data_IF_704359548609
#
_entry.id   IF_704359548609
#
_cell.length_a   1.000
_cell.length_b   1.000
_cell.length_c   1.000
_cell.angle_alpha   90.00
_cell.angle_beta   90.00
_cell.angle_gamma   90.00
#
_symmetry.space_group_name_H-M   'P 1'
#
loop_
_entity.id
_entity.type
_entity.pdbx_description
1 polymer ?
#
# COMPACT_ATOMS: atom_id res chain seq x y z
N UNK A 1 -11.91 6.62 -0.97
CA UNK A 1 -10.87 6.15 -1.25
C UNK A 1 -9.17 6.69 -1.77
N UNK A 2 -8.27 6.15 -0.99
CA UNK A 2 -7.20 7.03 -1.68
C UNK A 2 -6.37 6.33 -2.81
N UNK A 3 -5.77 7.11 -3.92
CA UNK A 3 -5.19 6.28 -4.66
C UNK A 3 -3.54 6.94 -4.59
N UNK A 4 -2.97 5.89 -5.07
CA UNK A 4 -1.58 6.12 -5.16
C UNK A 4 -0.84 5.13 -5.97
N UNK A 5 0.29 5.30 -5.63
CA UNK A 5 1.61 4.42 -6.57
C UNK A 5 2.46 3.44 -5.43
N UNK A 6 2.33 2.59 -5.63
CA UNK A 6 3.22 1.34 -5.10
C UNK A 6 4.94 2.32 -5.65
N UNK A 7 5.07 2.81 -4.26
CA UNK A 7 6.60 3.18 -4.00
C UNK A 7 8.22 1.92 -4.03
N UNK A 8 7.81 1.47 -3.05
CA UNK A 8 8.36 0.37 -2.45
C UNK A 8 7.84 -1.07 -2.02
N UNK A 9 8.52 -2.20 -2.30
CA UNK A 9 8.12 -3.04 -1.92
C UNK A 9 9.03 -3.89 -0.94
N UNK A 10 8.95 -4.17 0.48
CA UNK A 10 9.96 -5.10 1.18
C UNK A 10 9.71 -6.17 1.15
N UNK A 11 9.98 -7.52 0.21
CA UNK A 11 9.06 -8.91 0.06
C UNK A 11 9.76 -9.38 1.46
N UNK A 12 10.45 -9.64 1.86
CA UNK A 12 11.20 -10.25 2.66
C UNK A 12 10.40 -10.30 4.52
N UNK A 13 10.01 -8.82 4.60
CA UNK A 13 9.50 -8.40 5.52
C UNK A 13 8.14 -8.54 5.52
N UNK A 14 7.12 -8.36 4.30
CA UNK A 14 5.91 -8.58 4.15
C UNK A 14 5.34 -7.00 4.04
N UNK A 15 6.10 -6.07 3.57
CA UNK A 15 5.52 -4.58 3.66
C UNK A 15 6.13 -3.65 2.73
N UNK A 16 5.35 -2.69 2.65
CA UNK A 16 5.43 -1.52 1.67
C UNK A 16 5.53 -0.29 1.90
N UNK A 17 5.54 0.37 0.87
CA UNK A 17 5.20 2.08 1.04
C UNK A 17 4.33 2.52 -0.48
N UNK A 18 2.98 3.47 0.16
CA UNK A 18 2.44 3.82 -1.21
C UNK A 18 2.40 5.79 -0.85
N UNK A 19 2.70 5.51 -2.13
CA UNK A 19 3.11 7.37 -2.62
C UNK A 19 1.81 7.58 -3.11
N UNK A 20 0.94 8.59 -1.70
CA UNK A 20 -0.58 8.59 -2.62
C UNK A 20 -0.22 9.71 -3.26
N UNK A 21 -1.53 10.30 -4.01
CA UNK A 21 -1.74 11.76 -4.90
C UNK A 21 -1.67 12.82 -3.95
N UNK A 22 -2.15 12.81 -3.32
CA UNK A 22 -1.95 13.81 -2.23
C UNK A 22 -0.51 14.54 -1.36
N UNK A 23 0.51 13.19 -2.19
CA UNK A 23 1.80 13.74 -1.77
C UNK A 23 2.41 13.12 -0.77
N UNK A 24 1.72 12.58 0.62
CA UNK A 24 1.85 11.62 1.60
C UNK A 24 2.24 10.44 1.28
N UNK A 25 2.63 9.31 1.86
CA UNK A 25 3.48 8.13 2.08
C UNK A 25 2.69 7.52 3.06
N UNK A 26 2.21 6.33 2.56
CA UNK A 26 1.70 5.41 3.89
C UNK A 26 2.57 4.27 3.66
N UNK A 27 2.68 3.58 4.71
CA UNK A 27 3.14 2.30 5.12
C UNK A 27 1.57 1.46 4.76
N UNK A 28 1.91 0.02 3.95
CA UNK A 28 1.06 -1.15 4.27
C UNK A 28 1.90 -2.20 4.79
N UNK A 29 0.66 -3.32 4.82
CA UNK A 29 1.58 -4.69 5.34
C UNK A 29 0.73 -5.46 4.23
N UNK A 30 1.23 -6.30 3.75
CA UNK A 30 1.06 -7.55 3.27
C UNK A 30 -0.99 -8.14 3.54
N UNK A 31 -0.87 -8.42 4.44
CA UNK A 31 -1.91 -8.80 4.88
C UNK A 31 -3.02 -7.53 4.77
N UNK A 32 -2.60 -6.51 4.36
CA UNK A 32 -4.11 -5.20 3.83
C UNK A 32 -4.40 -5.19 2.20
N UNK A 33 -3.66 -6.00 1.77
CA UNK A 33 -4.48 -5.95 0.02
C UNK A 33 -4.86 -7.17 -0.10
N UNK A 34 -5.93 -6.86 -0.84
CA UNK A 34 -6.94 -7.81 -1.15
C UNK A 34 -6.63 -8.66 -2.46
N UNK A 35 -7.33 -9.62 -3.14
CA UNK A 35 -7.31 -10.44 -3.70
C UNK A 35 -6.55 -9.85 -5.41
N UNK A 36 -7.24 -8.77 -5.48
CA UNK A 36 -6.43 -8.00 -6.43
C UNK A 36 -5.13 -7.91 -6.90
N UNK A 37 -4.46 -7.85 -5.50
CA UNK A 37 -3.44 -7.67 -5.80
C UNK A 37 -2.41 -9.03 -5.64
N UNK A 38 -1.14 -9.10 -5.95
CA UNK A 38 -0.53 -10.28 -5.39
C UNK A 38 0.79 -9.77 -5.04
N UNK A 39 1.21 -9.53 -3.82
CA UNK A 39 2.29 -8.93 -3.12
C UNK A 39 3.58 -9.97 -3.33
N UNK A 40 3.62 -10.96 -3.76
CA UNK A 40 5.16 -11.67 -3.83
C UNK A 40 5.42 -11.30 -6.35
N UNK A 41 4.79 -11.11 -6.63
CA UNK A 41 4.55 -10.11 -7.55
C UNK A 41 4.76 -8.92 -7.94
N UNK A 42 4.94 -8.00 -6.13
CA UNK A 42 4.80 -6.39 -6.44
C UNK A 42 6.11 -5.87 -7.14
N UNK A 43 6.59 -5.07 -7.79
CA UNK A 43 7.85 -4.70 -7.73
C UNK A 43 7.93 -3.25 -7.53
N UNK A 44 6.58 -2.69 -7.71
CA UNK A 44 6.95 -0.92 -7.61
C UNK A 44 6.36 -0.21 -8.43
N UNK A 45 5.33 0.88 -8.78
CA UNK A 45 4.91 1.31 -9.84
C UNK A 45 3.52 0.96 -9.89
N UNK A 46 3.14 -0.04 -9.15
CA UNK A 46 1.46 -0.44 -9.30
C UNK A 46 0.22 0.72 -9.19
N UNK A 47 -0.28 0.98 -9.99
CA UNK A 47 -1.15 2.17 -9.28
C UNK A 47 -2.60 1.26 -8.67
N UNK A 48 -2.92 1.69 -6.85
CA UNK A 48 -3.68 1.11 -5.77
C UNK A 48 -4.94 1.91 -5.44
N UNK A 49 -5.65 1.70 -5.67
CA UNK A 49 -6.80 2.33 -3.93
C UNK A 49 -6.58 1.90 -2.47
N UNK A 50 -6.97 2.41 -1.85
CA UNK A 50 -6.77 2.10 -0.38
C UNK A 50 -7.15 3.25 0.44
N UNK A 51 -7.61 2.50 2.06
CA UNK A 51 -8.31 3.42 2.95
C UNK A 51 -7.10 3.79 3.90
N UNK A 52 -7.44 4.91 4.08
CA UNK A 52 -5.98 5.44 5.62
C UNK A 52 -6.52 4.95 6.61
N UNK A 53 -5.59 3.91 7.64
CA UNK A 53 -6.24 3.98 8.87
C UNK A 53 -5.35 4.70 9.70
N UNK A 54 -5.41 4.82 10.71
CA UNK A 54 -4.72 4.75 11.81
C UNK A 54 -4.27 4.44 13.12
N UNK A 55 -2.96 4.11 13.28
CA UNK A 55 -2.67 3.39 13.65
C UNK A 55 -1.59 4.09 14.75
N UNK A 56 -1.54 3.30 15.92
CA UNK A 56 -0.11 3.69 17.06
C UNK A 56 1.17 4.14 16.37
N UNK A 57 1.36 3.70 15.13
CA UNK A 57 2.97 3.86 14.26
C UNK A 57 2.69 5.04 13.32
N UNK A 58 1.00 5.59 13.38
CA UNK A 58 0.78 6.87 12.37
C UNK A 58 -0.12 6.02 11.48
N UNK A 59 -0.54 6.72 10.52
CA UNK A 59 -1.44 6.81 9.73
C UNK A 59 -0.70 5.56 8.70
N UNK A 60 -1.41 4.38 8.17
CA UNK A 60 -1.29 3.61 7.31
C UNK A 60 -2.33 3.08 6.25
N UNK A 61 -2.07 2.15 5.77
CA UNK A 61 -2.73 2.56 3.93
C UNK A 61 -3.48 0.55 4.60
N UNK A 62 -4.93 0.61 4.13
CA UNK A 62 -5.51 -0.78 4.72
C UNK A 62 -6.42 -0.95 3.03
N UNK A 63 -6.95 -1.87 3.00
CA UNK A 63 -7.95 -2.30 1.95
C UNK A 63 -6.98 -2.15 0.49
N UNK A 64 -6.21 -2.36 0.72
CA UNK A 64 -5.23 -1.88 -0.58
C UNK A 64 -5.83 -2.74 -1.69
N UNK A 65 -5.77 -2.13 -2.56
CA UNK A 65 -6.34 -2.74 -3.79
C UNK A 65 -5.70 -2.33 -5.79
N UNK A 66 -6.02 -2.85 -6.57
CA UNK A 66 -5.52 -2.50 -8.17
C UNK A 66 -6.29 -1.45 -8.01
N UNK A 67 -5.81 -0.37 -9.11
CA UNK A 67 -6.76 1.05 -9.19
C UNK A 67 -7.59 0.85 -10.48
#
# INVERSE_FOLDING_TARGET
MTTGTIKKVVSDRGFGFIAADDGKEYFFHRSALDSSLDFDRMTGGERVEFEIEQSPKGPRAARVRAA
#
